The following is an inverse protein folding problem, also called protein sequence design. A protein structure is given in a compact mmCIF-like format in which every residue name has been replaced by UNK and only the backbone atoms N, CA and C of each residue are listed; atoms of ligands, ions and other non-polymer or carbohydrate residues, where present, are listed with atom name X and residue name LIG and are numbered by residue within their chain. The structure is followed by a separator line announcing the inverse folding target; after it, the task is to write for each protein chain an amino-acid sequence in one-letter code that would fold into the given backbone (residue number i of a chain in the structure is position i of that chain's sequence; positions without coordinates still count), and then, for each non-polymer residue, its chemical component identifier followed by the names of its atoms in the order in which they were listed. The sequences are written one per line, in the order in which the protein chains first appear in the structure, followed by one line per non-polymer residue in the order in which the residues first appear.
data_IF_026691116530
#
_entry.id   IF_026691116530
#
_cell.length_a   1.000
_cell.length_b   1.000
_cell.length_c   1.000
_cell.angle_alpha   90.00
_cell.angle_beta   90.00
_cell.angle_gamma   90.00
#
_symmetry.space_group_name_H-M   'P 1'
#
loop_
_entity.id
_entity.type
_entity.pdbx_description
1 polymer ?
#
# COMPACT_ATOMS: atom_id res chain seq x y z
N UNK A 1 -24.90 -3.72 -23.35
CA UNK A 1 -23.68 -3.56 -22.62
C UNK A 1 -23.50 -4.74 -21.37
N UNK A 2 -22.49 -4.68 -20.97
CA UNK A 2 -22.34 -6.05 -20.02
C UNK A 2 -22.22 -4.10 -18.76
N UNK A 3 -23.38 -4.53 -17.53
CA UNK A 3 -23.30 -3.71 -16.68
C UNK A 3 -22.63 -4.44 -15.70
N UNK A 4 -21.20 -3.55 -15.39
CA UNK A 4 -20.04 -4.38 -13.96
C UNK A 4 -20.48 -3.53 -12.73
N UNK A 5 -21.01 -4.57 -12.18
CA UNK A 5 -21.28 -4.57 -10.72
C UNK A 5 -20.13 -4.52 -9.69
N UNK A 6 -19.59 -3.22 -8.97
CA UNK A 6 -18.46 -3.28 -7.87
C UNK A 6 -19.43 -3.90 -7.30
N UNK A 7 -19.02 -5.57 -6.45
CA UNK A 7 -19.66 -5.95 -5.60
C UNK A 7 -18.25 -5.50 -4.24
N UNK A 8 -18.97 -5.55 -3.14
CA UNK A 8 -17.77 -5.41 -2.09
C UNK A 8 -16.57 -6.46 -1.92
N UNK A 9 -15.44 -6.33 -1.63
CA UNK A 9 -14.45 -7.01 -1.22
C UNK A 9 -14.74 -7.33 0.40
N UNK A 10 -15.12 -8.47 0.28
CA UNK A 10 -16.20 -8.77 2.17
C UNK A 10 -15.24 -8.65 2.77
N UNK A 11 -13.97 -9.40 2.26
CA UNK A 11 -12.61 -9.79 2.95
C UNK A 11 -11.56 -9.71 2.03
N UNK A 12 -10.59 -8.83 2.94
CA UNK A 12 -9.48 -8.35 2.25
C UNK A 12 -8.48 -9.91 2.60
N UNK A 13 -7.99 -10.26 1.31
CA UNK A 13 -7.29 -11.49 0.87
C UNK A 13 -5.73 -11.85 1.39
N UNK A 14 -5.07 -10.54 1.51
CA UNK A 14 -3.89 -10.09 1.34
C UNK A 14 -3.77 -9.48 2.77
N UNK A 15 -2.87 -10.29 3.51
CA UNK A 15 -2.40 -9.81 5.28
C UNK A 15 -1.03 -10.13 5.13
N UNK A 16 -0.68 -8.88 5.41
CA UNK A 16 1.12 -8.77 6.37
C UNK A 16 1.23 -9.89 7.63
N UNK A 17 2.02 -10.32 7.38
CA UNK A 17 2.34 -11.44 8.67
C UNK A 17 2.01 -12.49 8.93
N UNK A 18 1.22 -13.07 8.06
CA UNK A 18 -0.10 -14.16 8.05
C UNK A 18 0.49 -15.14 8.84
N UNK A 19 0.35 -15.73 10.14
CA UNK A 19 0.33 -16.82 10.89
C UNK A 19 0.16 -18.43 10.14
N UNK A 20 0.93 -18.93 9.74
CA UNK A 20 0.66 -20.17 9.16
C UNK A 20 1.51 -21.05 9.84
N UNK A 21 0.76 -22.22 10.61
CA UNK A 21 1.12 -23.58 11.48
C UNK A 21 1.80 -22.98 12.37
N UNK A 22 1.64 -22.39 13.00
CA UNK A 22 2.22 -21.23 14.56
C UNK A 22 3.21 -20.43 13.79
N UNK A 23 3.85 -20.53 12.26
CA UNK A 23 4.87 -19.65 12.26
C UNK A 23 4.44 -17.96 11.42
N UNK A 24 4.35 -16.65 12.10
CA UNK A 24 4.68 -15.82 11.29
C UNK A 24 5.62 -15.61 9.72
N UNK A 25 4.83 -14.92 8.88
CA UNK A 25 5.13 -15.37 7.36
C UNK A 25 6.07 -13.77 7.59
N UNK A 26 7.21 -13.98 7.87
CA UNK A 26 8.27 -12.62 7.54
C UNK A 26 9.52 -13.49 6.85
N UNK A 27 10.72 -12.64 6.53
CA UNK A 27 11.71 -12.33 5.82
C UNK A 27 12.57 -13.37 6.65
N UNK A 28 13.51 -14.84 6.85
CA UNK A 28 14.49 -15.29 7.35
C UNK A 28 15.86 -14.26 7.56
N UNK A 29 15.88 -13.19 7.33
CA UNK A 29 17.20 -12.27 6.79
C UNK A 29 16.85 -10.59 8.07
N UNK A 30 16.23 -10.47 7.57
CA UNK A 30 15.21 -8.91 8.08
C UNK A 30 14.39 -9.05 9.11
N UNK A 31 13.73 -9.76 9.19
CA UNK A 31 12.11 -10.24 9.99
C UNK A 31 11.30 -9.16 9.80
N UNK A 32 11.30 -8.69 8.47
CA UNK A 32 9.99 -7.80 8.48
C UNK A 32 8.86 -8.92 7.67
N UNK A 33 7.93 -8.44 8.46
CA UNK A 33 6.64 -9.15 7.70
C UNK A 33 6.11 -9.36 6.61
N UNK A 34 6.03 -10.33 5.77
CA UNK A 34 5.93 -10.38 4.19
C UNK A 34 4.65 -10.44 3.80
N UNK A 35 3.99 -10.37 2.70
CA UNK A 35 2.60 -9.85 2.29
C UNK A 35 2.18 -11.62 1.97
N UNK A 36 1.11 -12.38 1.98
CA UNK A 36 0.04 -13.63 2.10
C UNK A 36 0.74 -13.47 0.51
N UNK A 37 1.17 -14.57 0.44
CA UNK A 37 1.96 -15.25 -1.03
C UNK A 37 3.30 -14.32 -1.35
N UNK A 38 3.87 -13.39 -0.99
CA UNK A 38 5.68 -13.51 -1.30
C UNK A 38 6.36 -14.95 -0.57
N UNK A 39 7.19 -14.87 -1.22
CA UNK A 39 8.75 -16.43 -0.96
C UNK A 39 9.05 -15.65 0.21
N UNK A 40 10.06 -15.91 1.08
CA UNK A 40 10.79 -15.85 1.85
C UNK A 40 12.25 -14.53 0.83
N UNK A 41 12.62 -14.71 -0.08
CA UNK A 41 13.77 -14.39 -1.08
C UNK A 41 13.04 -13.33 -1.76
N UNK A 42 11.46 -12.97 -1.54
CA UNK A 42 10.94 -11.43 -2.46
C UNK A 42 11.95 -10.43 -1.36
N UNK A 43 11.97 -10.46 -0.30
CA UNK A 43 12.54 -9.24 0.01
C UNK A 43 13.81 -9.05 0.37
N UNK A 44 14.75 -10.01 0.94
CA UNK A 44 16.30 -9.68 1.27
C UNK A 44 17.04 -10.82 -0.55
N UNK A 45 16.01 -11.34 -1.31
CA UNK A 45 16.90 -12.31 -1.60
C UNK A 45 17.19 -13.55 -1.15
N UNK A 46 17.15 -14.77 -2.21
CA UNK A 46 17.42 -15.88 -1.79
C UNK A 46 18.88 -15.93 -0.36
N UNK A 47 18.71 -16.23 0.89
CA UNK A 47 19.28 -16.36 1.76
C UNK A 47 20.22 -14.71 2.30
N UNK A 48 19.43 -13.69 1.89
CA UNK A 48 20.10 -12.60 1.90
C UNK A 48 20.83 -12.05 1.38
N UNK A 49 20.61 -12.51 0.22
CA UNK A 49 22.11 -12.49 -1.76
C UNK A 49 21.72 -10.40 -1.66
N UNK A 50 20.83 -10.02 -1.43
CA UNK A 50 20.94 -8.44 -1.64
C UNK A 50 20.76 -7.74 -0.45
N UNK A 51 20.76 -8.32 1.03
CA UNK A 51 20.53 -7.67 2.25
C UNK A 51 21.66 -6.72 2.07
N UNK A 52 23.04 -6.86 1.38
CA UNK A 52 23.84 -5.52 2.20
C UNK A 52 23.81 -4.82 1.04
N UNK A 53 23.30 -4.96 0.18
CA UNK A 53 23.23 -4.31 -1.14
C UNK A 53 22.65 -2.71 -1.09
N UNK A 54 21.61 -3.10 -0.01
CA UNK A 54 21.57 -1.72 -0.01
C UNK A 54 21.47 -0.50 1.77
N UNK A 55 22.68 0.55 1.58
CA UNK A 55 23.17 0.89 2.98
C UNK A 55 21.64 1.02 3.78
N UNK A 56 22.11 0.93 5.28
CA UNK A 56 20.73 1.68 5.81
C UNK A 56 20.27 2.87 5.58
N UNK A 57 18.83 2.48 6.04
CA UNK A 57 18.06 4.31 5.88
C UNK A 57 19.12 4.94 7.15
N UNK A 58 19.52 6.27 7.14
CA UNK A 58 19.84 7.18 7.88
C UNK A 58 18.98 7.18 8.90
N UNK A 59 19.17 7.89 10.23
CA UNK A 59 18.44 7.70 11.17
C UNK A 59 17.60 8.79 10.88
N UNK A 60 16.34 8.82 11.52
CA UNK A 60 15.46 9.59 10.86
C UNK A 60 15.77 10.63 11.91
N UNK A 61 15.62 12.00 11.42
CA UNK A 61 15.60 13.19 12.31
C UNK A 61 15.20 13.35 13.54
N UNK A 62 15.72 14.03 14.51
CA UNK A 62 15.06 13.76 15.77
C UNK A 62 13.58 14.26 16.04
N UNK A 63 13.12 15.35 14.92
CA UNK A 63 11.97 15.71 15.12
C UNK A 63 10.98 14.71 15.09
N UNK A 64 11.39 13.70 14.25
CA UNK A 64 10.18 12.42 14.13
C UNK A 64 9.73 11.54 15.45
N UNK A 65 10.99 11.97 16.36
CA UNK A 65 10.70 11.33 17.70
C UNK A 65 9.21 11.50 17.91
N UNK A 66 8.73 12.55 17.82
CA UNK A 66 7.58 12.94 18.52
C UNK A 66 6.09 12.21 18.28
N UNK A 67 6.46 11.53 17.06
CA UNK A 67 5.15 11.12 16.20
C UNK A 67 5.38 9.89 15.94
N UNK A 68 6.79 8.60 15.72
CA UNK A 68 6.91 7.85 15.55
C UNK A 68 6.97 6.98 16.77
N UNK A 69 6.54 7.08 17.79
CA UNK A 69 5.69 6.23 18.54
C UNK A 69 4.39 6.91 19.36
N UNK A 70 3.69 7.28 18.23
CA UNK A 70 2.50 7.71 18.54
C UNK A 70 1.49 6.21 18.22
N UNK A 71 0.54 5.94 18.96
CA UNK A 71 -0.28 4.67 18.31
C UNK A 71 -1.03 4.94 17.31
N UNK A 72 -1.41 6.02 16.77
CA UNK A 72 -2.50 6.66 15.98
C UNK A 72 -1.45 6.99 14.45
N UNK A 73 -0.34 6.38 14.29
CA UNK A 73 0.61 6.97 13.19
C UNK A 73 0.27 6.20 12.08
N UNK A 74 0.08 5.02 12.47
CA UNK A 74 -0.22 3.82 10.94
C UNK A 74 -1.14 4.49 10.32
N UNK A 75 -2.15 4.29 11.29
CA UNK A 75 -3.70 4.87 10.73
C UNK A 75 -3.66 6.40 9.64
N UNK A 76 -3.02 7.38 10.82
CA UNK A 76 -3.06 8.53 10.13
C UNK A 76 -2.18 8.75 8.85
N UNK A 77 -1.01 8.35 8.87
CA UNK A 77 -0.35 7.88 7.57
C UNK A 77 -0.65 7.19 6.52
N UNK A 78 -1.61 6.64 6.97
CA UNK A 78 -2.07 5.71 5.89
C UNK A 78 -3.44 6.17 5.07
N UNK A 79 -3.87 7.22 6.02
CA UNK A 79 -4.67 8.55 5.72
C UNK A 79 -4.06 9.27 4.38
N UNK A 80 -3.18 10.28 4.80
CA UNK A 80 -2.47 10.80 4.36
C UNK A 80 -2.28 9.97 2.78
N UNK A 81 -1.18 8.86 2.96
CA UNK A 81 -0.64 8.24 1.60
C UNK A 81 -2.00 7.90 0.41
N UNK A 82 -3.12 7.65 1.43
CA UNK A 82 -4.33 7.50 0.50
C UNK A 82 -4.42 8.81 -0.57
N UNK A 83 -4.89 9.97 0.33
CA UNK A 83 -5.04 11.41 -0.07
C UNK A 83 -3.83 11.76 -0.90
N UNK A 84 -2.19 11.55 -0.59
CA UNK A 84 -1.91 11.96 -1.65
C UNK A 84 -1.54 10.96 -2.70
N UNK A 85 -1.69 9.56 -3.01
CA UNK A 85 -2.01 8.99 -3.99
C UNK A 85 -3.23 8.98 -4.71
N UNK A 86 -4.13 9.58 -4.14
CA UNK A 86 -5.05 10.29 -4.77
C UNK A 86 -5.09 11.43 -5.74
N UNK A 87 -4.29 12.31 -4.85
CA UNK A 87 -4.18 13.79 -5.31
C UNK A 87 -2.81 13.52 -6.65
N UNK A 88 -2.07 12.57 -6.26
CA UNK A 88 -1.08 12.76 -6.82
C UNK A 88 -1.51 11.91 -8.67
N UNK A 89 -3.24 11.10 -8.62
CA UNK A 89 -3.61 10.82 -10.27
C UNK A 89 -4.11 12.22 -11.27
N UNK A 90 -3.34 12.29 -11.80
CA UNK A 90 -3.45 13.21 -12.87
C UNK A 90 -4.28 12.50 -13.59
N UNK A 91 -5.41 13.42 -14.10
CA UNK A 91 -6.55 13.52 -15.24
C UNK A 91 -6.03 13.78 -16.34
N UNK A 92 -6.22 12.63 -17.18
CA UNK A 92 -5.98 12.94 -18.62
C UNK A 92 -7.51 13.91 -19.33
N UNK A 93 -8.31 13.80 -19.10
CA UNK A 93 -10.07 13.92 -19.44
C UNK A 93 -10.10 15.17 -18.69
N UNK A 94 -11.06 16.14 -19.21
CA UNK A 94 -12.27 17.32 -18.35
C UNK A 94 -12.96 16.67 -17.43
N UNK A 95 -13.21 17.34 -16.54
CA UNK A 95 -14.50 16.57 -15.50
C UNK A 95 -15.52 16.49 -16.19
N UNK A 96 -16.58 15.79 -16.14
CA UNK A 96 -18.16 15.82 -17.29
C UNK A 96 -18.77 17.28 -16.33
N UNK A 97 -18.74 17.83 -17.48
CA UNK A 97 -20.01 19.12 -17.48
C UNK A 97 -21.17 18.72 -17.73
N UNK A 98 -22.13 18.63 -16.59
CA UNK A 98 -23.44 18.34 -16.72
C UNK A 98 -23.84 16.54 -16.01
N UNK A 99 -23.56 17.22 -14.76
CA UNK A 99 -24.19 15.50 -13.80
C UNK A 99 -25.80 15.25 -13.77
N UNK A 100 -25.77 14.25 -14.29
CA UNK A 100 -27.13 13.64 -14.06
C UNK A 100 -26.94 12.66 -12.96
N UNK A 101 -26.02 12.78 -11.86
CA UNK A 101 -25.23 11.99 -10.66
C UNK A 101 -25.77 12.94 -9.62
N UNK A 102 -25.67 12.65 -8.24
CA UNK A 102 -25.48 13.13 -6.88
C UNK A 102 -24.71 14.09 -7.12
N UNK A 103 -24.41 15.51 -6.54
CA UNK A 103 -23.31 15.92 -6.31
C UNK A 103 -22.16 15.54 -5.72
N UNK A 104 -21.03 15.39 -6.03
CA UNK A 104 -19.97 14.32 -4.74
C UNK A 104 -19.58 13.00 -5.33
N UNK A 105 -19.93 12.44 -6.43
CA UNK A 105 -19.70 11.21 -7.00
C UNK A 105 -19.37 11.22 -8.00
N UNK A 106 -18.11 11.02 -8.40
CA UNK A 106 -17.62 11.26 -9.67
C UNK A 106 -16.12 9.48 -9.45
N UNK A 107 -16.82 8.93 -10.69
CA UNK A 107 -16.46 7.35 -11.09
C UNK A 107 -14.51 7.63 -12.15
N UNK A 108 -13.63 7.96 -11.28
CA UNK A 108 -12.23 8.05 -11.79
C UNK A 108 -12.01 6.48 -12.62
N UNK A 109 -12.31 6.52 -14.06
CA UNK A 109 -11.62 5.18 -15.02
C UNK A 109 -10.38 5.41 -15.69
N UNK A 110 -9.32 4.91 -15.28
CA UNK A 110 -8.29 5.15 -15.55
C UNK A 110 -7.54 3.85 -15.66
N UNK A 111 -6.82 3.89 -17.21
CA UNK A 111 -5.49 2.81 -17.23
C UNK A 111 -4.57 3.18 -16.42
N UNK A 112 -3.54 2.38 -16.03
CA UNK A 112 -2.59 2.47 -15.15
C UNK A 112 -1.68 2.30 -16.04
N UNK A 113 -0.57 3.49 -16.76
CA UNK A 113 0.06 3.42 -17.45
C UNK A 113 2.16 3.49 -16.47
N UNK A 114 2.84 2.02 -16.55
CA UNK A 114 4.12 2.18 -16.47
C UNK A 114 4.95 3.13 -17.29
N UNK A 115 5.65 3.84 -16.57
CA UNK A 115 6.47 4.90 -17.51
C UNK A 115 7.86 3.83 -17.11
#
# INVERSE_FOLDING_TARGET
MPIWTIGAISTPRLRWGEVRAGHTHHCPTCEIDLLTGEDPGWCCGKNGKFFNNVPPLPPLPPEFDIFINDPRISKESHILNLIFSFASLKTTHAFPEGGAGPPGFFRIQGRVYHQ
#
